data_IF_219997794880
#
_entry.id   IF_219997794880
#
_cell.length_a   1.000
_cell.length_b   1.000
_cell.length_c   1.000
_cell.angle_alpha   90.00
_cell.angle_beta   90.00
_cell.angle_gamma   90.00
#
_symmetry.space_group_name_H-M   'P 1'
#
loop_
_entity.id
_entity.type
_entity.pdbx_description
1 polymer ?
#
# COMPACT_ATOMS: atom_id res chain seq x y z
N UNK A 1 42.62 -60.96 -22.09
CA UNK A 1 42.15 -60.68 -23.16
C UNK A 1 40.69 -60.32 -22.85
N UNK A 2 39.97 -59.48 -23.21
CA UNK A 2 38.46 -59.64 -22.96
C UNK A 2 37.75 -60.41 -23.76
N UNK A 3 36.70 -60.61 -23.25
CA UNK A 3 35.35 -60.19 -22.66
C UNK A 3 34.54 -60.98 -21.64
N UNK A 4 33.24 -59.85 -21.50
CA UNK A 4 32.30 -58.78 -21.06
C UNK A 4 31.84 -58.83 -19.57
N UNK A 5 30.72 -58.17 -19.42
CA UNK A 5 30.16 -57.48 -18.40
C UNK A 5 28.81 -58.95 -18.18
N UNK A 6 28.31 -58.75 -16.76
CA UNK A 6 26.73 -59.00 -16.65
C UNK A 6 26.46 -58.56 -15.50
N UNK A 7 25.93 -57.40 -15.47
CA UNK A 7 25.24 -56.50 -14.42
C UNK A 7 24.30 -57.57 -13.60
N UNK A 8 24.17 -58.28 -12.05
CA UNK A 8 23.39 -58.54 -11.99
C UNK A 8 22.67 -56.99 -10.72
N UNK A 9 21.54 -56.62 -11.67
CA UNK A 9 21.26 -55.60 -11.29
C UNK A 9 20.37 -55.69 -9.80
N UNK A 10 20.67 -55.01 -8.47
CA UNK A 10 20.25 -55.29 -7.60
C UNK A 10 18.68 -54.93 -7.48
N UNK A 11 17.45 -55.58 -8.09
CA UNK A 11 16.21 -54.95 -7.66
C UNK A 11 15.82 -55.09 -6.05
N UNK A 12 16.18 -53.39 -5.76
CA UNK A 12 15.75 -52.76 -4.51
C UNK A 12 14.27 -52.52 -4.83
N UNK A 13 13.47 -53.32 -4.54
CA UNK A 13 12.11 -53.29 -4.38
C UNK A 13 11.64 -52.17 -4.38
N UNK A 14 11.54 -50.84 -5.01
CA UNK A 14 10.82 -49.70 -4.89
C UNK A 14 9.03 -50.33 -4.39
N UNK A 15 9.41 -49.68 -3.52
CA UNK A 15 7.78 -49.25 -3.05
C UNK A 15 6.97 -48.19 -4.09
N UNK A 16 6.32 -48.60 -5.12
CA UNK A 16 5.38 -47.51 -5.57
C UNK A 16 4.62 -46.58 -4.68
N UNK A 17 5.26 -45.63 -4.46
CA UNK A 17 4.01 -45.12 -3.24
C UNK A 17 3.19 -44.48 -4.31
N UNK A 18 1.60 -44.88 -4.02
CA UNK A 18 0.61 -44.86 -4.73
C UNK A 18 0.72 -43.73 -5.32
N UNK A 19 0.34 -43.70 -6.64
CA UNK A 19 -0.58 -43.23 -7.30
C UNK A 19 -1.33 -42.29 -6.95
N UNK A 20 -1.46 -41.18 -5.83
CA UNK A 20 -2.75 -40.95 -5.22
C UNK A 20 -3.32 -39.82 -6.89
N UNK A 21 -3.94 -40.31 -7.65
CA UNK A 21 -5.17 -39.65 -8.47
C UNK A 21 -5.34 -37.85 -7.70
N UNK A 22 -4.30 -36.87 -7.18
CA UNK A 22 -5.49 -36.14 -6.90
C UNK A 22 -6.06 -35.48 -7.87
N UNK A 23 -6.63 -35.97 -8.50
CA UNK A 23 -7.76 -35.59 -9.59
C UNK A 23 -9.44 -35.25 -8.39
N UNK A 24 -9.28 -33.76 -8.35
CA UNK A 24 -10.25 -33.11 -7.75
C UNK A 24 -11.50 -33.41 -6.71
N UNK A 25 -10.45 -34.11 -5.77
CA UNK A 25 -10.60 -33.75 -4.30
C UNK A 25 -10.43 -32.35 -3.60
N UNK A 26 -11.48 -31.40 -4.37
CA UNK A 26 -11.20 -30.29 -3.35
C UNK A 26 -11.66 -30.23 -2.38
N UNK A 27 -10.46 -30.26 -1.41
CA UNK A 27 -11.00 -29.82 0.01
C UNK A 27 -11.26 -28.57 0.23
N UNK A 28 -12.72 -29.09 0.10
CA UNK A 28 -13.51 -27.23 0.76
C UNK A 28 -13.39 -27.21 2.16
N UNK A 29 -13.09 -26.20 2.27
CA UNK A 29 -13.01 -25.44 3.94
C UNK A 29 -14.58 -25.20 4.69
N UNK A 30 -14.56 -25.29 5.32
CA UNK A 30 -16.22 -25.26 6.40
C UNK A 30 -17.17 -23.95 6.01
N UNK A 31 -16.46 -23.36 5.00
CA UNK A 31 -17.00 -22.06 4.34
C UNK A 31 -17.64 -22.57 2.62
N UNK A 32 -16.77 -23.66 2.32
CA UNK A 32 -17.50 -24.02 0.45
C UNK A 32 -16.55 -23.35 -0.26
N UNK A 33 -15.34 -23.18 -0.01
CA UNK A 33 -14.53 -22.47 -0.95
C UNK A 33 -13.10 -23.62 -0.80
N UNK A 34 -12.71 -24.40 -2.01
CA UNK A 34 -10.94 -24.41 -2.22
C UNK A 34 -10.08 -23.64 -1.11
N UNK A 35 -9.38 -24.71 -0.67
CA UNK A 35 -8.14 -24.26 0.32
C UNK A 35 -7.53 -23.13 -0.33
N UNK A 36 -6.89 -23.60 -1.36
CA UNK A 36 -6.37 -22.99 -2.31
C UNK A 36 -6.63 -21.10 -2.58
N UNK A 37 -7.91 -21.09 -2.75
CA UNK A 37 -8.16 -19.65 -3.09
C UNK A 37 -8.32 -19.00 -1.70
N UNK A 38 -8.46 -19.58 -0.50
CA UNK A 38 -8.69 -18.95 0.80
C UNK A 38 -7.07 -18.76 0.84
N UNK A 39 -6.55 -19.13 0.64
CA UNK A 39 -4.96 -19.49 0.42
C UNK A 39 -4.22 -18.02 -0.28
N UNK A 40 -4.90 -17.76 -1.21
CA UNK A 40 -4.61 -17.03 -2.30
C UNK A 40 -5.26 -15.21 -2.38
N UNK A 41 -6.54 -15.47 -1.16
CA UNK A 41 -7.10 -14.19 -0.52
C UNK A 41 -6.11 -13.72 0.94
N UNK A 42 -5.68 -14.79 1.30
CA UNK A 42 -4.67 -14.55 2.47
C UNK A 42 -3.43 -13.51 1.73
N UNK A 43 -3.01 -14.00 0.95
CA UNK A 43 -1.05 -14.08 0.33
C UNK A 43 -2.16 -12.61 -0.30
N UNK A 44 -2.73 -12.25 -0.88
CA UNK A 44 -2.97 -10.89 -1.38
C UNK A 44 -3.17 -9.66 -0.48
N UNK A 45 -3.92 -10.50 0.71
CA UNK A 45 -4.06 -9.45 1.91
C UNK A 45 -3.18 -9.54 2.74
N UNK A 46 -2.12 -10.23 3.19
CA UNK A 46 -1.31 -10.13 3.98
C UNK A 46 -0.12 -8.93 3.08
N UNK A 47 -0.19 -9.55 1.97
CA UNK A 47 0.95 -8.44 1.14
C UNK A 47 0.83 -7.24 0.99
N UNK A 48 -0.52 -6.81 0.61
CA UNK A 48 -1.06 -4.91 1.60
C UNK A 48 -0.56 -4.74 2.84
N UNK A 49 -0.76 -5.65 3.53
CA UNK A 49 -1.12 -4.73 4.83
C UNK A 49 0.51 -5.18 5.63
N UNK A 50 1.60 -6.06 4.76
CA UNK A 50 2.56 -5.66 5.50
C UNK A 50 3.65 -4.99 4.41
N UNK A 51 3.46 -4.15 3.40
CA UNK A 51 3.90 -3.43 2.87
C UNK A 51 3.55 -2.22 2.77
N UNK A 52 2.42 -1.52 4.20
CA UNK A 52 2.10 -0.63 4.04
C UNK A 52 3.56 0.10 5.15
N UNK A 53 3.78 1.57 4.51
CA UNK A 53 4.81 2.25 4.95
C UNK A 53 6.09 1.93 4.10
N UNK A 54 6.00 1.43 2.96
CA UNK A 54 7.62 0.83 2.22
C UNK A 54 7.24 2.06 0.72
N UNK A 55 8.47 1.38 -0.06
CA UNK A 55 9.10 2.27 -1.16
C UNK A 55 8.44 1.30 -1.71
N UNK A 56 8.46 -0.12 -1.75
CA UNK A 56 7.68 -1.16 -2.88
C UNK A 56 6.19 -0.89 -2.65
N UNK A 57 5.14 -0.47 -1.89
CA UNK A 57 4.11 -0.13 -1.83
C UNK A 57 3.65 -0.34 -3.23
N UNK A 58 3.69 0.53 -3.86
CA UNK A 58 3.10 0.72 -4.89
C UNK A 58 2.62 -0.21 -6.20
N UNK A 59 3.99 -0.54 -6.59
CA UNK A 59 3.52 -2.15 -7.17
C UNK A 59 3.08 -3.23 -6.77
N UNK A 60 3.11 -3.26 -5.52
CA UNK A 60 2.93 -4.59 -4.70
C UNK A 60 1.03 -4.31 -4.73
N UNK A 61 1.14 -3.30 -4.16
CA UNK A 61 -0.79 -2.87 -4.36
C UNK A 61 -1.73 -2.77 -5.54
N UNK A 62 -1.03 -2.09 -6.63
CA UNK A 62 -1.52 -2.23 -8.26
C UNK A 62 -1.30 -3.71 -8.96
N UNK A 63 -0.02 -4.93 -8.48
CA UNK A 63 -0.52 -6.12 -8.72
C UNK A 63 -1.33 -7.19 -8.20
N UNK A 64 -2.01 -7.01 -6.86
CA UNK A 64 -2.82 -7.77 -6.17
C UNK A 64 -4.73 -7.32 -6.17
N UNK A 65 -4.32 -5.44 -6.36
CA UNK A 65 -5.97 -4.81 -5.70
C UNK A 65 -6.90 -5.19 -7.35
N UNK A 66 -6.68 -5.64 -8.39
CA UNK A 66 -7.36 -6.29 -9.38
C UNK A 66 -8.33 -7.23 -8.73
N UNK A 67 -7.91 -7.80 -8.47
CA UNK A 67 -8.21 -9.52 -8.06
C UNK A 67 -8.82 -8.98 -6.45
N UNK A 68 -8.43 -8.68 -5.70
CA UNK A 68 -8.58 -8.28 -4.28
C UNK A 68 -9.87 -7.58 -4.16
N UNK A 69 -10.19 -6.74 -5.03
CA UNK A 69 -11.71 -5.88 -5.26
C UNK A 69 -13.15 -6.80 -5.40
N UNK A 70 -12.64 -7.99 -6.36
CA UNK A 70 -13.64 -9.05 -6.64
C UNK A 70 -14.25 -9.66 -5.29
N UNK A 71 -13.20 -9.91 -4.42
CA UNK A 71 -13.77 -10.36 -2.73
C UNK A 71 -15.33 -9.98 -2.49
N UNK A 72 -16.37 -10.90 -1.80
CA UNK A 72 -16.88 -10.39 -0.99
C UNK A 72 -16.81 -9.13 0.21
N UNK A 73 -17.80 -8.53 0.04
CA UNK A 73 -17.63 -7.21 1.22
C UNK A 73 -17.20 -7.63 2.85
N UNK A 74 -17.58 -9.05 3.06
CA UNK A 74 -17.74 -9.39 4.27
C UNK A 74 -15.96 -9.84 4.69
N UNK A 75 -15.66 -9.83 3.54
CA UNK A 75 -13.95 -10.26 3.14
C UNK A 75 -12.75 -8.52 3.43
N UNK A 76 -13.73 -8.21 2.36
CA UNK A 76 -13.19 -6.63 2.46
C UNK A 76 -13.03 -5.68 3.87
N UNK A 77 -14.47 -6.28 4.03
CA UNK A 77 -14.45 -5.81 5.68
C UNK A 77 -13.05 -5.67 6.04
N UNK A 78 -12.63 -7.01 6.51
CA UNK A 78 -11.33 -7.55 7.56
C UNK A 78 -10.36 -6.66 7.14
N UNK A 79 -9.99 -7.04 5.45
CA UNK A 79 -8.93 -6.19 5.21
C UNK A 79 -8.66 -4.89 5.35
N UNK A 80 -10.04 -3.67 5.31
CA UNK A 80 -10.20 -2.86 5.49
C UNK A 80 -9.96 -2.06 6.99
N UNK A 81 -10.67 -3.18 7.79
CA UNK A 81 -10.35 -3.02 9.81
C UNK A 81 -8.67 -3.40 9.67
N UNK A 82 -8.00 -3.49 8.60
CA UNK A 82 -6.42 -4.42 9.12
C UNK A 82 -5.53 -3.40 8.22
N UNK A 83 -6.19 -2.59 7.38
CA UNK A 83 -5.72 -1.68 6.57
C UNK A 83 -5.67 -0.13 8.18
N UNK A 84 -6.63 0.19 8.19
CA UNK A 84 -6.72 0.78 9.42
C UNK A 84 -5.81 0.80 10.82
N UNK A 85 -5.25 -0.49 11.01
CA UNK A 85 -4.83 -0.97 12.27
C UNK A 85 -3.49 -1.09 12.04
N UNK A 86 -3.64 -0.96 10.38
CA UNK A 86 -1.74 -1.05 10.25
C UNK A 86 -1.38 0.37 9.80
N UNK A 87 -2.33 1.34 9.29
CA UNK A 87 -2.03 2.94 8.96
C UNK A 87 -1.51 3.34 11.04
N UNK A 88 -2.46 2.70 11.72
CA UNK A 88 -2.01 3.41 12.90
C UNK A 88 -0.65 2.97 13.45
N UNK A 89 -0.30 2.24 13.40
CA UNK A 89 1.09 1.17 13.70
C UNK A 89 2.32 2.08 13.21
N UNK A 90 2.37 2.53 11.68
CA UNK A 90 3.04 2.95 10.80
C UNK A 90 3.26 4.38 10.86
N UNK A 91 1.98 5.04 11.18
CA UNK A 91 2.05 6.73 10.75
C UNK A 91 1.52 7.13 11.98
N UNK A 92 0.99 6.44 13.51
CA UNK A 92 0.61 7.04 14.39
C UNK A 92 0.08 8.18 14.38
N UNK A 93 -1.32 7.49 13.71
CA UNK A 93 -2.36 8.50 13.37
C UNK A 93 -3.43 7.27 13.53
N UNK A 94 -4.71 8.22 14.25
CA UNK A 94 -5.76 7.92 14.74
C UNK A 94 -6.86 8.79 14.06
N UNK A 95 -8.13 8.45 13.79
CA UNK A 95 -9.12 9.23 13.37
C UNK A 95 -9.60 10.33 14.23
N UNK A 96 -10.36 11.25 13.94
CA UNK A 96 -11.06 11.68 15.05
C UNK A 96 -12.13 11.01 15.26
N UNK A 97 -12.70 10.50 14.28
CA UNK A 97 -14.20 9.59 14.21
C UNK A 97 -14.16 8.22 13.67
N UNK A 98 -14.98 7.49 14.36
CA UNK A 98 -14.97 6.25 13.89
C UNK A 98 -15.22 5.93 12.56
N UNK A 99 -14.13 5.30 12.08
CA UNK A 99 -14.59 4.97 10.32
C UNK A 99 -15.08 3.65 10.14
N UNK A 100 -16.31 3.71 9.55
CA UNK A 100 -17.17 3.13 9.23
C UNK A 100 -16.98 1.66 8.23
N UNK A 101 -16.94 0.51 8.01
CA UNK A 101 -16.49 -0.36 7.47
C UNK A 101 -17.59 -1.24 6.34
N UNK A 102 -18.96 -0.91 7.02
CA UNK A 102 -20.45 -1.13 6.91
C UNK A 102 -20.47 -1.58 5.09
N UNK A 103 -19.99 -0.30 4.49
CA UNK A 103 -20.12 -0.78 3.24
C UNK A 103 -19.66 -0.54 2.52
N UNK A 104 -19.52 -0.73 0.71
CA UNK A 104 -18.80 -0.67 -0.46
C UNK A 104 -18.41 0.63 -0.45
N UNK A 105 -18.94 1.40 -0.36
CA UNK A 105 -18.31 3.04 -0.64
C UNK A 105 -17.18 3.27 0.91
N UNK A 106 -17.20 2.99 1.80
CA UNK A 106 -17.05 3.07 2.99
C UNK A 106 -15.49 2.44 2.89
N UNK A 107 -15.56 0.79 2.22
CA UNK A 107 -13.91 0.60 2.19
C UNK A 107 -13.79 1.18 0.76
N UNK A 108 -13.98 1.79 -0.20
CA UNK A 108 -13.60 2.57 -1.65
C UNK A 108 -12.84 3.48 -0.94
N UNK A 109 -13.54 4.34 0.32
CA UNK A 109 -12.78 5.51 0.56
C UNK A 109 -11.32 4.99 1.79
N UNK A 110 -11.56 3.47 2.36
CA UNK A 110 -10.14 3.64 3.12
C UNK A 110 -9.08 3.12 2.20
N UNK A 111 -9.52 2.58 1.00
CA UNK A 111 -8.61 1.94 0.16
C UNK A 111 -7.97 3.51 -0.74
N UNK A 112 -8.70 4.28 -1.48
CA UNK A 112 -8.02 5.82 -1.67
C UNK A 112 -7.42 6.99 -0.53
N UNK A 113 -8.14 6.62 0.63
CA UNK A 113 -7.05 6.85 1.49
C UNK A 113 -5.70 6.47 1.81
N UNK A 114 -5.48 4.91 1.73
CA UNK A 114 -4.25 4.02 1.73
C UNK A 114 -3.29 4.27 0.91
N UNK A 115 -4.15 4.74 -0.60
CA UNK A 115 -3.76 5.60 -2.32
C UNK A 115 -2.68 6.47 -2.19
N UNK A 116 -3.52 7.21 -1.47
CA UNK A 116 -2.96 9.17 -0.97
C UNK A 116 -2.30 9.06 -0.29
N UNK A 117 -2.20 8.28 0.97
CA UNK A 117 -0.62 8.45 2.09
C UNK A 117 0.48 7.90 1.43
N UNK A 118 0.17 6.21 0.91
CA UNK A 118 1.94 5.67 0.52
C UNK A 118 1.88 6.30 -1.09
N UNK A 119 1.25 6.91 -2.12
CA UNK A 119 1.50 7.02 -3.36
C UNK A 119 0.91 7.94 -4.01
N UNK A 120 -0.07 7.94 -3.89
CA UNK A 120 -1.44 9.19 -4.74
C UNK A 120 -1.65 10.48 -4.44
N UNK A 121 -0.36 10.92 -3.41
CA UNK A 121 -0.33 12.31 -3.28
C UNK A 121 0.75 12.97 -4.09
N UNK A 122 1.40 12.80 -5.07
CA UNK A 122 2.12 13.43 -5.59
C UNK A 122 1.82 14.88 -6.42
N UNK A 123 1.12 14.94 -6.89
CA UNK A 123 0.29 16.12 -7.24
C UNK A 123 -0.17 17.16 -6.47
N UNK A 124 -0.55 16.81 -5.39
CA UNK A 124 -1.03 17.05 -3.94
C UNK A 124 0.72 18.25 -3.20
N UNK A 125 1.52 16.86 -3.14
CA UNK A 125 2.90 17.82 -2.67
C UNK A 125 3.34 18.89 -3.52
N UNK A 126 3.36 18.36 -4.94
CA UNK A 126 4.66 19.28 -5.88
C UNK A 126 3.01 21.07 -5.95
N UNK A 127 2.09 20.72 -5.94
CA UNK A 127 1.31 21.95 -5.58
C UNK A 127 1.95 23.02 -4.86
N UNK A 128 1.78 22.60 -3.58
CA UNK A 128 2.70 22.76 -2.07
C UNK A 128 3.75 23.49 -2.58
N UNK A 129 4.91 22.39 -3.11
CA UNK A 129 6.63 22.96 -3.47
C UNK A 129 6.08 24.68 -4.78
N UNK A 130 4.95 24.31 -5.63
CA UNK A 130 4.84 25.27 -6.50
C UNK A 130 4.57 26.56 -5.57
N UNK A 131 3.51 26.21 -4.26
CA UNK A 131 3.14 27.57 -3.85
C UNK A 131 4.43 28.41 -2.75
N UNK A 132 5.45 27.11 -2.30
CA UNK A 132 6.20 27.78 -1.58
C UNK A 132 7.44 28.37 -2.30
N UNK A 133 7.49 28.62 -3.73
CA UNK A 133 8.26 28.85 -4.69
C UNK A 133 10.25 29.24 -4.12
N UNK A 134 10.68 28.11 -3.43
CA UNK A 134 12.11 27.76 -3.30
C UNK A 134 13.05 28.45 -4.05
N UNK A 135 14.20 28.99 -3.92
CA UNK A 135 14.89 29.38 -5.01
C UNK A 135 15.89 28.08 -4.92
N UNK A 136 15.92 28.00 -6.40
CA UNK A 136 16.62 26.19 -6.50
C UNK A 136 18.25 26.19 -6.96
N UNK A 137 19.26 27.03 -6.62
CA UNK A 137 20.36 27.14 -6.00
C UNK A 137 20.59 26.80 -4.64
N UNK A 138 19.09 26.69 -3.87
CA UNK A 138 19.47 26.22 -2.57
C UNK A 138 18.60 25.39 -2.05
N UNK A 139 18.25 24.71 -3.14
CA UNK A 139 17.17 23.32 -2.98
C UNK A 139 17.30 22.45 -2.15
N UNK A 140 16.60 22.50 -0.88
CA UNK A 140 17.27 21.45 0.37
C UNK A 140 15.65 21.16 0.96
N UNK A 141 15.25 19.76 0.19
CA UNK A 141 13.78 19.34 0.89
C UNK A 141 13.73 19.72 2.70
N UNK A 142 15.09 19.33 2.97
CA UNK A 142 15.14 18.53 4.58
C UNK A 142 14.94 20.46 5.35
N UNK A 143 15.50 21.52 4.72
CA UNK A 143 15.94 22.30 5.36
C UNK A 143 14.12 23.13 5.41
N UNK A 144 14.23 23.52 3.82
CA UNK A 144 12.89 24.24 3.57
C UNK A 144 11.74 23.64 4.65
N UNK A 145 11.67 22.45 4.47
CA UNK A 145 10.49 21.90 5.47
C UNK A 145 10.39 22.32 7.12
N UNK A 146 11.83 22.41 7.30
CA UNK A 146 12.05 22.73 9.02
C UNK A 146 12.21 24.16 9.01
N UNK A 147 12.13 24.96 8.02
CA UNK A 147 11.66 26.49 7.89
C UNK A 147 10.44 27.01 7.44
N UNK A 148 9.72 26.52 7.02
CA UNK A 148 8.44 26.91 6.04
C UNK A 148 7.46 25.90 6.74
N UNK A 149 7.08 25.47 8.00
CA UNK A 149 6.26 24.33 8.58
C UNK A 149 4.97 25.29 8.99
N UNK A 150 4.81 26.48 8.83
CA UNK A 150 3.32 27.46 8.82
C UNK A 150 3.35 27.47 7.33
N UNK A 151 3.60 27.78 6.34
CA UNK A 151 3.18 27.72 5.28
C UNK A 151 3.15 26.70 4.43
N UNK A 152 3.43 25.63 4.58
CA UNK A 152 3.13 23.89 4.61
C UNK A 152 1.90 24.18 4.99
N UNK A 153 1.71 24.08 6.20
CA UNK A 153 0.41 23.65 7.05
C UNK A 153 -0.75 24.62 6.28
N UNK A 154 -0.39 26.15 5.88
CA UNK A 154 -1.42 27.09 5.22
C UNK A 154 -1.78 26.62 4.40
N UNK A 155 -1.12 26.22 3.32
CA UNK A 155 -1.26 25.75 1.84
C UNK A 155 -2.00 24.64 1.40
N UNK A 156 -1.47 23.60 2.39
CA UNK A 156 -2.74 22.09 3.44
C UNK A 156 -4.03 22.59 3.18
N UNK A 157 -4.29 23.61 4.12
CA UNK A 157 -5.42 23.82 4.54
C UNK A 157 -6.41 24.66 3.38
N UNK A 158 -5.89 25.29 2.05
CA UNK A 158 -6.43 26.13 1.34
C UNK A 158 -6.68 24.80 0.28
N UNK A 159 -5.80 23.81 -0.06
CA UNK A 159 -5.81 23.00 -0.79
C UNK A 159 -6.97 21.85 -0.37
N UNK A 160 -6.99 21.97 0.97
CA UNK A 160 -8.32 21.35 1.69
C UNK A 160 -9.93 22.06 1.10
N UNK A 161 -9.60 23.26 1.47
CA UNK A 161 -10.61 23.85 0.37
C UNK A 161 -11.14 24.09 -0.72
N UNK A 162 -10.08 23.55 -1.34
CA UNK A 162 -10.48 23.71 -3.29
C UNK A 162 -10.34 22.61 -4.28
N UNK A 163 -10.13 21.25 -3.46
CA UNK A 163 -9.89 20.28 -3.89
C UNK A 163 -11.11 19.27 -3.20
N UNK A 164 -11.48 18.84 -4.13
CA UNK A 164 -12.59 17.50 -3.43
C UNK A 164 -12.12 16.26 -2.87
N UNK A 165 -11.08 16.21 -1.74
CA UNK A 165 -10.59 14.59 -0.71
C UNK A 165 -11.69 14.18 0.04
N UNK A 166 -11.20 12.65 -0.58
CA UNK A 166 -12.21 11.84 0.32
C UNK A 166 -12.01 12.10 1.61
N UNK A 167 -13.56 12.25 2.50
CA UNK A 167 -13.66 12.62 4.47
C UNK A 167 -12.05 12.44 5.05
N UNK A 168 -11.70 10.43 4.32
CA UNK A 168 -10.41 10.28 5.75
C UNK A 168 -9.49 11.14 5.05
N UNK A 169 -9.06 10.88 3.59
CA UNK A 169 -7.82 11.79 3.53
C UNK A 169 -7.74 13.54 4.00
N UNK A 170 -9.21 13.95 4.19
CA UNK A 170 -8.89 15.84 4.84
C UNK A 170 -9.00 15.35 6.25
N UNK A 171 -9.89 14.39 6.72
CA UNK A 171 -9.66 13.93 7.97
C UNK A 171 -8.41 13.62 8.78
N UNK A 172 -7.20 12.62 7.85
CA UNK A 172 -5.78 12.62 7.88
C UNK A 172 -5.15 14.09 8.30
N UNK A 173 -5.10 15.16 7.36
CA UNK A 173 -4.41 16.29 6.65
C UNK A 173 -4.97 17.17 7.56
N UNK A 174 -5.75 16.88 8.63
CA UNK A 174 -6.74 18.42 9.30
C UNK A 174 -6.19 17.72 10.75
N UNK A 175 -6.43 16.78 11.10
CA UNK A 175 -6.34 16.16 12.67
C UNK A 175 -5.11 15.24 12.79
N UNK A 176 -4.05 14.60 12.08
CA UNK A 176 -2.58 14.41 12.35
C UNK A 176 -1.92 15.61 12.90
N UNK A 177 -1.50 15.62 13.42
CA UNK A 177 -0.70 16.46 14.67
C UNK A 177 0.24 17.47 13.54
N UNK A 178 0.08 18.72 13.34
CA UNK A 178 1.19 19.72 12.57
C UNK A 178 2.46 19.05 12.05
N UNK A 179 3.34 18.54 13.64
CA UNK A 179 4.43 18.19 13.67
C UNK A 179 4.90 16.92 12.57
N UNK A 180 4.13 16.42 12.38
CA UNK A 180 3.80 14.48 11.98
C UNK A 180 3.19 15.13 10.60
N UNK A 181 2.10 16.07 10.23
CA UNK A 181 2.09 16.64 9.07
C UNK A 181 3.10 16.58 8.08
N UNK A 182 3.73 17.88 8.88
CA UNK A 182 5.04 17.83 8.12
C UNK A 182 6.55 17.11 8.10
N UNK A 183 6.09 16.44 9.31
CA UNK A 183 7.41 15.12 8.92
C UNK A 183 6.95 14.02 7.42
N UNK A 184 5.62 13.90 7.79
CA UNK A 184 5.24 13.21 6.69
C UNK A 184 5.01 13.92 5.17
N UNK A 185 4.83 14.93 4.69
CA UNK A 185 4.74 15.44 3.75
C UNK A 185 6.55 15.69 3.47
N UNK A 186 7.68 16.51 4.74
CA UNK A 186 8.97 16.16 3.74
C UNK A 186 9.33 14.72 3.57
N UNK A 187 9.16 13.57 4.31
CA UNK A 187 9.54 12.20 4.09
C UNK A 187 8.69 11.91 2.35
N UNK A 188 7.62 12.62 2.25
CA UNK A 188 7.07 12.36 0.99
C UNK A 188 7.56 12.98 -0.25
N UNK A 189 8.02 14.22 0.03
CA UNK A 189 8.75 15.10 -1.11
C UNK A 189 10.40 14.90 -1.19
N UNK A 190 10.66 13.63 -0.37
CA UNK A 190 12.53 13.18 -0.38
C UNK A 190 12.14 12.08 -1.33
N UNK A 191 10.70 11.08 -1.34
CA UNK A 191 10.60 10.29 -2.51
C UNK A 191 10.33 10.88 -4.13
N UNK A 192 9.85 12.13 -3.85
CA UNK A 192 9.66 12.76 -5.27
C UNK A 192 10.60 13.86 -5.54
N UNK A 193 11.70 14.16 -4.88
CA UNK A 193 12.46 15.14 -5.10
C UNK A 193 13.17 15.26 -6.45
N UNK A 194 13.25 14.32 -7.05
CA UNK A 194 13.55 14.75 -8.95
C UNK A 194 12.25 15.38 -9.75
N UNK A 195 10.99 15.03 -9.54
CA UNK A 195 9.74 15.60 -9.91
C UNK A 195 9.21 16.76 -9.45
N UNK A 196 9.77 17.15 -8.24
CA UNK A 196 9.42 18.53 -7.45
C UNK A 196 10.44 19.62 -8.23
N UNK A 197 11.71 19.25 -8.27
CA UNK A 197 12.86 19.94 -9.21
C UNK A 197 12.84 20.20 -10.41
N UNK A 198 11.92 19.27 -11.33
CA UNK A 198 11.48 19.22 -12.59
C UNK A 198 10.60 20.22 -12.69
N UNK A 199 8.95 19.91 -11.89
CA UNK A 199 8.11 20.65 -12.01
C UNK A 199 8.37 22.54 -11.39
N UNK A 200 9.45 23.36 -10.81
CA UNK A 200 10.02 23.94 -10.25
C UNK A 200 10.29 24.57 -11.16
N UNK A 201 11.45 24.30 -12.40
CA UNK A 201 12.14 24.33 -13.67
C UNK A 201 11.05 24.47 -15.14
N UNK A 202 10.10 23.78 -14.58
CA UNK A 202 9.15 24.54 -15.66
C UNK A 202 7.97 25.17 -15.35
N UNK A 203 8.33 25.73 -14.06
CA UNK A 203 7.10 27.17 -13.87
C UNK A 203 8.10 28.47 -14.05
N UNK A 204 9.63 28.32 -13.78
CA UNK A 204 10.12 29.84 -14.45
C UNK A 204 10.07 30.14 -16.03
#
# INVERSE_FOLDING_TARGET
>A
MFESEDLKILLGNSIEEPEVDYDDAEVESELGYPVEEEALKEYFFITIIRNIGKSDFKEEYLSVYPDMIKYPIEQKQVLAESILKRVKQVYNYEPSIIVNTNSESDIINILKFLEFVEYDHKNFIIEIWSYLDPELDSFHIEKICKQNQNEIIFEIEEQLNSQDFSWLITNFLRTYNKDKITEWFCKKSKELNNEIYLKLIEGE
#
